data_IF_023524041346
#
_entry.id   IF_023524041346
#
_cell.length_a   1.000
_cell.length_b   1.000
_cell.length_c   1.000
_cell.angle_alpha   90.00
_cell.angle_beta   90.00
_cell.angle_gamma   90.00
#
_symmetry.space_group_name_H-M   'P 1'
#
loop_
_entity.id
_entity.type
_entity.pdbx_description
1 polymer ?
#
# COMPACT_ATOMS: atom_id res chain seq x y z
N UNK A 1 12.41 -9.55 -15.36
CA UNK A 1 13.13 -8.33 -15.63
C UNK A 1 13.71 -7.23 -14.04
N UNK A 2 12.39 -6.86 -13.43
CA UNK A 2 12.27 -6.26 -12.58
C UNK A 2 13.57 -6.74 -10.93
N UNK A 3 13.21 -8.08 -11.16
CA UNK A 3 13.89 -9.04 -10.36
C UNK A 3 15.54 -9.33 -10.61
N UNK A 4 15.62 -9.01 -11.90
CA UNK A 4 16.88 -9.59 -12.62
C UNK A 4 17.98 -8.48 -12.61
N UNK A 5 17.74 -6.56 -12.28
CA UNK A 5 17.86 -5.88 -12.13
C UNK A 5 18.38 -4.85 -13.61
N UNK A 6 16.93 -5.70 -14.76
CA UNK A 6 17.37 -5.28 -16.34
C UNK A 6 16.89 -4.62 -16.71
N UNK A 7 16.43 -3.15 -17.19
CA UNK A 7 16.04 -2.51 -17.37
C UNK A 7 14.99 -2.90 -18.57
N UNK A 8 13.64 -1.88 -18.30
CA UNK A 8 12.37 -2.58 -19.22
C UNK A 8 11.68 -1.65 -19.36
N UNK A 9 10.92 -1.91 -20.51
CA UNK A 9 9.96 -1.11 -20.91
C UNK A 9 8.04 -1.76 -21.27
N UNK A 10 7.26 -1.51 -20.83
CA UNK A 10 5.91 -2.21 -21.03
C UNK A 10 5.02 -1.30 -20.79
N UNK A 11 3.75 -1.48 -21.69
CA UNK A 11 2.72 -0.68 -22.22
C UNK A 11 1.61 -1.20 -21.41
N UNK A 12 0.64 -0.45 -20.89
CA UNK A 12 -0.29 -0.41 -19.83
C UNK A 12 -1.68 0.50 -19.95
N UNK A 13 -2.43 0.05 -19.69
CA UNK A 13 -3.56 0.98 -19.61
C UNK A 13 -3.71 1.77 -18.54
N UNK A 14 -2.45 1.21 -17.16
CA UNK A 14 -2.88 1.98 -16.34
C UNK A 14 -4.24 1.82 -15.32
N UNK A 15 -4.93 1.47 -15.32
CA UNK A 15 -6.34 1.71 -14.80
C UNK A 15 -6.31 0.68 -13.46
N UNK A 16 -5.26 0.10 -12.69
CA UNK A 16 -5.33 -0.54 -11.56
C UNK A 16 -4.25 -0.26 -10.84
N UNK A 17 -4.45 0.07 -9.33
CA UNK A 17 -3.40 0.19 -8.05
C UNK A 17 -2.06 -0.55 -8.52
N UNK A 18 -2.26 -1.85 -8.79
CA UNK A 18 -1.00 -2.67 -9.26
C UNK A 18 -0.08 -2.51 -9.93
N UNK A 19 -0.85 -1.59 -11.74
CA UNK A 19 -0.16 -0.87 -12.24
C UNK A 19 0.84 -0.03 -11.84
N UNK A 20 0.24 0.85 -11.13
CA UNK A 20 1.67 1.79 -10.39
C UNK A 20 2.18 1.17 -9.31
N UNK A 21 2.00 0.68 -8.78
CA UNK A 21 2.26 0.19 -7.59
C UNK A 21 3.88 -0.30 -8.35
N UNK A 22 3.91 -1.14 -9.40
CA UNK A 22 5.24 -1.42 -10.25
C UNK A 22 6.06 -0.18 -10.04
N UNK A 23 5.62 0.86 -10.16
CA UNK A 23 6.87 2.36 -10.20
C UNK A 23 7.38 2.24 -8.71
N UNK A 24 6.79 2.11 -7.89
CA UNK A 24 7.02 2.25 -6.16
C UNK A 24 7.70 1.08 -6.12
N UNK A 25 7.71 0.21 -6.79
CA UNK A 25 8.69 -1.44 -6.59
C UNK A 25 9.89 -1.09 -7.55
N UNK A 26 9.92 -0.64 -8.59
CA UNK A 26 10.73 -0.39 -9.03
C UNK A 26 11.80 0.96 -8.60
N UNK A 27 11.30 1.97 -8.16
CA UNK A 27 12.20 2.96 -7.58
C UNK A 27 12.80 2.67 -6.08
N UNK A 28 12.14 1.45 -5.22
CA UNK A 28 12.40 0.93 -3.98
C UNK A 28 13.81 -0.18 -4.72
N UNK A 29 14.11 -0.39 -5.96
CA UNK A 29 14.94 -1.15 -6.64
C UNK A 29 16.65 -0.85 -7.10
N UNK A 30 16.33 1.11 -7.12
CA UNK A 30 17.13 2.09 -7.84
C UNK A 30 17.06 2.14 -8.91
N UNK A 31 16.03 1.60 -9.65
CA UNK A 31 15.57 1.80 -11.05
C UNK A 31 14.68 3.72 -10.97
N UNK A 32 15.39 4.13 -12.28
CA UNK A 32 15.25 4.98 -12.69
C UNK A 32 13.89 5.15 -13.33
N UNK A 33 12.64 5.90 -12.96
CA UNK A 33 11.60 5.50 -13.61
C UNK A 33 10.78 7.06 -14.63
N UNK A 34 10.28 6.17 -16.36
CA UNK A 34 10.13 7.23 -16.63
C UNK A 34 8.60 6.52 -17.19
N UNK A 35 7.74 7.43 -16.99
CA UNK A 35 6.10 7.24 -17.86
C UNK A 35 5.77 7.63 -18.63
N UNK A 36 5.21 7.72 -19.66
CA UNK A 36 4.71 8.38 -20.80
C UNK A 36 3.35 8.03 -20.76
N UNK A 37 2.44 9.08 -20.57
CA UNK A 37 1.34 8.74 -20.32
C UNK A 37 0.21 9.57 -22.04
N UNK A 38 -0.87 8.63 -22.44
CA UNK A 38 -0.96 9.10 -23.67
C UNK A 38 -3.06 8.81 -23.16
N UNK A 39 -3.51 10.11 -22.99
CA UNK A 39 -5.27 10.15 -23.10
C UNK A 39 -5.83 10.91 -24.01
N UNK A 40 -7.09 11.12 -23.52
CA UNK A 40 -7.87 12.21 -24.52
C UNK A 40 -8.59 12.50 -22.93
N UNK A 41 -9.11 14.19 -23.74
CA UNK A 41 -10.06 14.75 -22.66
C UNK A 41 -11.40 13.85 -22.90
N UNK A 42 -11.98 13.15 -23.48
CA UNK A 42 -13.06 12.48 -23.20
C UNK A 42 -13.02 11.00 -23.25
N UNK A 43 -13.57 9.89 -22.29
CA UNK A 43 -13.56 8.81 -22.53
C UNK A 43 -14.70 8.24 -23.82
N UNK A 44 -15.43 8.87 -24.11
CA UNK A 44 -16.24 9.06 -25.68
C UNK A 44 -15.39 8.31 -26.94
N UNK A 45 -14.31 9.43 -27.18
CA UNK A 45 -13.47 9.36 -28.22
C UNK A 45 -12.55 8.13 -27.95
N UNK A 46 -12.49 7.29 -27.03
CA UNK A 46 -12.03 6.21 -26.63
C UNK A 46 -13.26 4.92 -27.07
N UNK A 47 -13.89 5.65 -26.54
CA UNK A 47 -14.81 3.93 -27.45
C UNK A 47 -15.30 4.40 -28.75
N UNK A 48 -15.09 5.38 -29.45
CA UNK A 48 -15.02 5.37 -31.01
C UNK A 48 -14.12 4.67 -31.66
N UNK A 49 -12.96 4.94 -31.13
CA UNK A 49 -11.66 4.70 -31.49
C UNK A 49 -11.72 3.10 -31.18
N UNK A 50 -12.04 2.51 -30.35
CA UNK A 50 -12.15 1.25 -30.30
C UNK A 50 -13.23 0.90 -31.22
N UNK A 51 -14.42 1.38 -31.23
CA UNK A 51 -15.51 0.39 -32.20
C UNK A 51 -14.87 0.95 -33.68
N UNK A 52 -14.00 1.58 -34.06
CA UNK A 52 -13.64 1.92 -35.64
C UNK A 52 -12.84 0.98 -35.78
N UNK A 53 -11.47 0.46 -34.29
CA UNK A 53 -10.52 -0.46 -34.77
C UNK A 53 -11.48 -2.06 -35.02
N UNK A 54 -12.50 -1.83 -34.08
CA UNK A 54 -13.32 -3.59 -33.97
C UNK A 54 -13.50 -3.56 -35.33
N UNK A 55 -13.76 -2.38 -36.21
CA UNK A 55 -14.85 -2.78 -37.65
C UNK A 55 -13.23 -2.94 -38.77
N UNK A 56 -12.06 -2.31 -37.98
CA UNK A 56 -10.95 -2.76 -39.40
C UNK A 56 -10.56 -3.95 -38.50
N UNK A 57 -11.27 -5.25 -37.85
CA UNK A 57 -10.81 -6.79 -37.44
C UNK A 57 -10.50 -6.37 -36.27
N UNK A 58 -10.02 -5.43 -35.37
CA UNK A 58 -9.25 -5.39 -34.00
C UNK A 58 -10.62 -6.36 -32.73
N UNK A 59 -9.72 -6.48 -31.77
CA UNK A 59 -10.82 -6.93 -30.78
C UNK A 59 -11.62 -5.77 -29.95
N UNK A 60 -12.75 -6.51 -30.00
CA UNK A 60 -14.16 -5.65 -29.52
C UNK A 60 -13.52 -5.70 -28.20
N UNK A 61 -13.97 -4.31 -27.51
CA UNK A 61 -13.92 -4.11 -26.32
C UNK A 61 -15.34 -3.43 -25.52
N UNK A 62 -15.99 -3.91 -24.92
CA UNK A 62 -17.29 -3.02 -24.19
C UNK A 62 -17.32 -1.86 -23.87
N UNK A 63 -18.43 -1.24 -24.39
CA UNK A 63 -17.97 0.50 -24.08
C UNK A 63 -18.25 0.72 -22.41
N UNK A 64 -18.70 0.43 -22.02
CA UNK A 64 -18.63 0.57 -20.31
C UNK A 64 -17.54 0.21 -19.38
N UNK A 65 -16.37 -1.05 -20.24
CA UNK A 65 -15.52 -1.00 -19.63
C UNK A 65 -14.18 -0.30 -20.29
N UNK A 66 -14.19 0.25 -21.42
CA UNK A 66 -13.47 1.52 -21.84
C UNK A 66 -13.70 2.62 -21.05
N UNK A 67 -15.09 3.26 -20.47
CA UNK A 67 -15.31 4.11 -19.78
C UNK A 67 -14.84 4.11 -18.40
N UNK A 68 -14.99 2.63 -18.03
CA UNK A 68 -14.69 2.41 -16.49
C UNK A 68 -12.64 2.33 -16.40
N UNK A 69 -12.22 1.84 -17.09
CA UNK A 69 -10.93 1.70 -17.19
C UNK A 69 -10.26 3.60 -18.17
N UNK A 70 -10.72 4.22 -18.38
CA UNK A 70 -10.80 5.85 -18.53
C UNK A 70 -10.70 6.24 -17.35
N UNK A 71 -11.33 6.30 -16.46
CA UNK A 71 -11.99 7.46 -15.46
C UNK A 71 -10.96 6.61 -14.06
N UNK A 72 -10.88 5.00 -14.06
CA UNK A 72 -9.80 4.93 -13.00
C UNK A 72 -8.67 5.22 -13.72
N UNK A 73 -8.13 5.21 -14.96
CA UNK A 73 -6.47 5.61 -14.99
C UNK A 73 -6.58 6.86 -15.00
N UNK A 74 -7.28 7.84 -15.34
CA UNK A 74 -7.38 9.57 -14.96
C UNK A 74 -7.33 9.65 -13.76
N UNK A 75 -8.32 8.91 -12.37
CA UNK A 75 -7.91 9.04 -11.52
C UNK A 75 -6.71 8.39 -10.49
N UNK A 76 -5.87 7.82 -11.40
CA UNK A 76 -4.24 7.03 -10.94
C UNK A 76 -2.94 7.76 -11.12
N UNK A 77 -3.63 8.56 -12.30
CA UNK A 77 -2.78 9.75 -12.93
C UNK A 77 -1.85 10.59 -12.17
N UNK A 78 -2.53 11.14 -11.34
CA UNK A 78 -1.58 12.01 -10.04
C UNK A 78 -0.50 11.22 -9.30
N UNK A 79 -1.22 9.77 -8.92
CA UNK A 79 0.09 8.97 -8.66
C UNK A 79 1.10 8.64 -9.36
N UNK A 80 0.78 8.32 -10.21
CA UNK A 80 2.09 7.42 -11.33
C UNK A 80 2.67 8.68 -11.66
N UNK A 81 1.97 9.59 -11.82
CA UNK A 81 3.25 10.67 -11.91
C UNK A 81 4.09 11.17 -10.89
N UNK A 82 3.50 11.09 -9.79
CA UNK A 82 4.38 11.42 -8.31
C UNK A 82 5.25 9.87 -8.25
N UNK A 83 5.07 8.71 -8.34
CA UNK A 83 5.98 8.04 -7.72
C UNK A 83 6.85 7.43 -9.47
N UNK A 84 7.11 8.48 -10.20
CA UNK A 84 8.02 8.60 -11.25
C UNK A 84 9.20 9.25 -11.07
N UNK A 85 10.29 9.46 -11.63
CA UNK A 85 11.24 10.41 -11.49
C UNK A 85 11.34 11.13 -12.77
N UNK A 86 10.81 10.71 -14.16
CA UNK A 86 10.73 11.67 -15.34
C UNK A 86 9.30 11.13 -15.61
N UNK A 87 8.05 11.53 -16.15
CA UNK A 87 6.80 11.76 -16.96
C UNK A 87 6.54 12.53 -18.11
N UNK A 88 6.54 12.35 -18.65
CA UNK A 88 5.28 13.15 -20.03
C UNK A 88 4.10 12.49 -20.44
N UNK A 89 3.25 13.27 -20.40
CA UNK A 89 2.03 13.28 -20.17
C UNK A 89 1.29 13.99 -22.06
N UNK A 90 0.70 13.19 -22.72
CA UNK A 90 0.11 13.51 -24.18
C UNK A 90 -1.24 13.44 -24.16
N UNK A 91 -1.93 14.96 -24.68
CA UNK A 91 -3.43 14.87 -24.89
C UNK A 91 -3.59 14.58 -26.19
N UNK A 92 -4.24 13.20 -26.36
CA UNK A 92 -4.48 12.35 -27.53
C UNK A 92 -5.34 13.13 -28.74
N UNK A 93 -6.74 14.09 -28.26
CA UNK A 93 -8.11 14.00 -28.10
C UNK A 93 -8.36 14.92 -29.85
N UNK A 94 -7.07 15.89 -30.44
CA UNK A 94 -6.93 16.10 -31.66
C UNK A 94 -6.50 15.19 -32.98
N UNK A 95 -6.16 15.38 -33.89
CA UNK A 95 -5.72 14.54 -34.62
C UNK A 95 -4.08 14.18 -34.82
N UNK A 96 -3.32 15.21 -33.99
CA UNK A 96 -1.89 14.87 -33.55
C UNK A 96 -1.36 15.26 -32.32
N UNK A 97 -1.12 14.54 -31.36
CA UNK A 97 -0.99 14.33 -30.25
C UNK A 97 -0.24 15.77 -29.70
N UNK A 98 -0.71 16.08 -28.49
CA UNK A 98 0.00 17.43 -27.96
C UNK A 98 0.83 16.80 -26.57
N UNK A 99 1.99 17.48 -26.23
CA UNK A 99 2.59 17.46 -24.90
C UNK A 99 2.00 18.43 -23.96
N UNK A 100 1.39 18.14 -22.97
CA UNK A 100 0.47 18.74 -21.76
C UNK A 100 0.87 18.66 -19.90
N UNK A 101 2.33 17.93 -20.22
CA UNK A 101 2.54 17.95 -18.61
C UNK A 101 4.08 17.53 -18.96
N UNK A 102 5.20 18.40 -18.35
CA UNK A 102 6.36 17.44 -18.20
C UNK A 102 7.11 17.39 -17.01
N UNK A 103 7.42 16.12 -16.39
CA UNK A 103 8.20 16.37 -14.90
C UNK A 103 9.56 15.49 -15.32
N UNK A 104 10.48 16.51 -14.14
CA UNK A 104 11.88 16.05 -14.62
C UNK A 104 12.21 16.09 -12.86
N UNK A 105 12.87 14.85 -12.09
CA UNK A 105 12.47 14.93 -10.88
C UNK A 105 11.72 15.55 -10.50
N UNK A 106 11.92 16.54 -8.98
CA UNK A 106 10.84 17.57 -8.70
C UNK A 106 9.80 18.06 -8.84
N UNK A 107 10.74 18.87 -10.37
CA UNK A 107 10.02 19.56 -11.70
C UNK A 107 8.85 19.15 -12.14
N UNK A 108 7.89 19.99 -12.19
CA UNK A 108 6.61 19.36 -12.87
C UNK A 108 6.03 20.70 -13.50
N UNK A 109 6.18 20.77 -14.72
CA UNK A 109 5.73 22.16 -15.95
C UNK A 109 4.46 21.76 -16.72
N UNK A 110 3.24 22.28 -16.60
CA UNK A 110 2.22 22.03 -17.26
C UNK A 110 2.86 23.54 -18.18
N UNK A 111 2.19 23.03 -19.95
CA UNK A 111 1.91 23.66 -20.95
C UNK A 111 1.00 24.50 -21.20
N UNK A 112 1.27 25.84 -21.60
CA UNK A 112 0.79 27.27 -20.89
C UNK A 112 -0.96 26.82 -21.65
N UNK A 113 -0.36 26.36 -23.10
CA UNK A 113 -1.75 26.06 -23.81
C UNK A 113 -2.92 25.09 -23.26
N UNK A 114 -2.51 24.00 -22.21
CA UNK A 114 -2.89 22.86 -21.55
C UNK A 114 -4.53 22.86 -21.83
N UNK A 115 -5.32 21.93 -21.91
CA UNK A 115 -6.86 21.68 -22.39
C UNK A 115 -7.18 21.49 -20.75
N UNK A 116 -8.11 22.11 -19.85
CA UNK A 116 -8.79 21.93 -18.68
C UNK A 116 -9.00 21.17 -18.16
N UNK A 117 -8.72 19.87 -18.81
CA UNK A 117 -8.72 18.84 -18.30
C UNK A 117 -7.98 18.03 -17.45
N UNK A 118 -6.24 19.01 -18.02
CA UNK A 118 -5.25 18.65 -17.22
C UNK A 118 -5.24 19.42 -15.64
N UNK A 119 -6.03 20.70 -15.49
CA UNK A 119 -6.27 21.07 -13.99
C UNK A 119 -7.02 20.53 -13.38
N UNK A 120 -7.97 19.99 -14.00
CA UNK A 120 -9.21 19.33 -12.91
C UNK A 120 -8.44 17.90 -12.89
N UNK A 121 -8.27 17.35 -13.71
CA UNK A 121 -8.38 15.95 -13.09
C UNK A 121 -6.51 15.58 -12.85
N UNK A 122 -5.49 16.53 -13.38
CA UNK A 122 -3.92 16.45 -12.91
C UNK A 122 -3.10 16.97 -12.17
N UNK A 123 -3.29 18.45 -12.38
CA UNK A 123 -2.45 19.19 -11.74
C UNK A 123 -3.09 19.61 -10.53
N UNK A 124 -4.57 20.02 -9.76
CA UNK A 124 -5.23 20.11 -8.80
C UNK A 124 -4.59 18.88 -8.08
N UNK A 125 -5.43 18.09 -8.47
CA UNK A 125 -5.29 16.59 -7.83
C UNK A 125 -3.88 16.08 -7.12
N UNK A 126 -2.59 17.16 -8.34
CA UNK A 126 -1.33 16.61 -8.19
C UNK A 126 -0.72 17.22 -6.54
N UNK A 127 -1.28 18.46 -6.92
CA UNK A 127 -0.90 19.48 -6.27
C UNK A 127 -0.77 19.05 -4.61
N UNK A 128 -2.39 18.99 -4.52
CA UNK A 128 -3.04 18.30 -3.16
C UNK A 128 -2.06 16.89 -2.69
N UNK A 129 -1.99 15.99 -3.51
CA UNK A 129 -0.78 14.66 -3.23
C UNK A 129 0.71 15.52 -2.91
N UNK A 130 1.29 16.40 -2.94
CA UNK A 130 2.56 17.14 -2.82
C UNK A 130 2.37 17.88 -1.49
N UNK A 131 1.04 18.70 -1.57
CA UNK A 131 0.52 19.13 -0.30
C UNK A 131 0.80 18.55 0.97
N UNK A 132 0.20 17.08 0.25
CA UNK A 132 0.23 16.27 1.63
C UNK A 132 1.48 15.32 1.51
N UNK A 133 1.91 15.34 1.47
CA UNK A 133 3.80 14.29 1.62
C UNK A 133 4.58 15.72 2.15
N UNK A 134 4.22 16.87 1.74
CA UNK A 134 4.98 17.93 2.42
C UNK A 134 4.79 17.73 3.79
N UNK A 135 3.08 17.52 4.24
CA UNK A 135 2.63 17.98 5.67
C UNK A 135 3.08 16.74 6.27
N UNK A 136 3.31 15.52 6.23
CA UNK A 136 3.61 14.19 6.84
C UNK A 136 4.72 14.24 6.64
N UNK A 137 5.59 14.71 6.07
CA UNK A 137 7.47 14.57 5.79
C UNK A 137 7.57 16.17 7.04
N UNK A 138 6.61 16.96 7.63
CA UNK A 138 7.16 17.90 8.28
C UNK A 138 6.23 17.05 9.51
N UNK A 139 5.39 16.18 9.84
CA UNK A 139 5.25 15.28 10.95
C UNK A 139 6.43 14.31 11.30
N UNK A 140 7.31 13.78 10.70
CA UNK A 140 7.91 12.85 10.97
C UNK A 140 8.80 13.44 11.69
N UNK A 141 9.42 14.73 10.63
CA UNK A 141 10.76 15.39 11.11
C UNK A 141 10.72 16.07 12.39
N UNK A 142 9.24 16.76 12.68
CA UNK A 142 8.86 16.72 14.67
C UNK A 142 8.99 15.77 15.23
N UNK A 143 8.89 14.62 14.93
CA UNK A 143 8.72 13.85 15.76
C UNK A 143 10.47 12.95 16.15
N UNK A 144 11.42 13.42 15.00
CA UNK A 144 12.42 13.11 15.22
C UNK A 144 13.31 13.57 13.94
N UNK A 145 14.22 14.39 13.91
CA UNK A 145 14.29 15.42 13.02
C UNK A 145 15.69 15.15 11.69
N UNK A 146 16.44 13.80 12.49
CA UNK A 146 17.56 13.09 11.62
C UNK A 146 16.81 11.42 11.07
N UNK A 147 15.22 11.84 10.93
CA UNK A 147 14.56 9.98 10.45
C UNK A 147 14.86 10.41 9.10
N UNK A 148 15.04 8.97 8.41
CA UNK A 148 14.78 8.71 7.46
C UNK A 148 13.43 7.96 7.13
N UNK A 149 13.10 8.89 5.96
CA UNK A 149 11.16 8.25 5.65
C UNK A 149 11.41 7.73 4.52
N UNK A 150 11.17 6.89 4.03
CA UNK A 150 10.58 5.90 2.76
C UNK A 150 9.27 5.78 2.36
N UNK A 151 9.36 5.52 1.23
CA UNK A 151 8.04 5.25 0.46
C UNK A 151 7.68 3.85 1.04
N UNK A 152 6.23 3.37 1.35
CA UNK A 152 5.93 1.89 0.87
C UNK A 152 6.05 1.59 -0.65
N UNK A 153 6.90 0.14 -0.37
CA UNK A 153 7.05 -0.39 -1.80
C UNK A 153 5.53 -1.11 -1.78
N UNK A 154 4.65 -0.71 -2.54
CA UNK A 154 3.37 -1.62 -2.51
C UNK A 154 3.56 -2.73 -3.76
N UNK A 155 4.07 -3.64 -3.02
CA UNK A 155 4.09 -4.66 -3.40
C UNK A 155 2.89 -6.33 -2.89
N UNK A 156 2.33 -6.78 -3.93
CA UNK A 156 1.54 -7.59 -3.29
C UNK A 156 2.14 -9.09 -2.20
N UNK A 157 1.06 -8.86 -1.17
CA UNK A 157 1.66 -9.63 0.19
C UNK A 157 2.60 -8.80 0.93
N UNK A 158 3.28 -7.62 0.79
CA UNK A 158 3.67 -7.17 1.32
C UNK A 158 3.01 -6.35 2.54
N UNK A 159 3.60 -6.20 3.85
CA UNK A 159 3.04 -5.73 5.22
C UNK A 159 4.00 -5.20 5.61
N UNK A 160 3.27 -3.56 6.11
CA UNK A 160 4.24 -2.53 7.12
C UNK A 160 3.23 -3.09 8.59
N UNK A 161 4.46 -2.90 9.69
CA UNK A 161 3.38 -2.99 11.07
C UNK A 161 4.32 -1.84 11.64
N UNK A 162 3.51 -1.20 12.60
CA UNK A 162 3.72 -0.17 13.02
C UNK A 162 2.39 0.82 13.50
N UNK A 163 2.91 1.78 14.63
CA UNK A 163 1.97 2.78 14.60
C UNK A 163 2.03 3.81 13.74
N UNK A 164 0.18 3.93 13.18
CA UNK A 164 -0.08 5.16 12.35
C UNK A 164 0.14 6.45 13.38
N UNK A 165 0.88 7.50 12.76
CA UNK A 165 1.27 8.39 13.59
C UNK A 165 0.61 9.73 12.67
N UNK A 166 0.19 9.78 11.36
CA UNK A 166 -0.68 10.74 10.87
C UNK A 166 -1.36 10.59 9.50
N UNK A 167 -2.23 10.81 8.87
CA UNK A 167 -2.68 10.95 7.56
C UNK A 167 -3.62 12.22 7.29
N UNK A 168 -3.35 12.10 5.71
CA UNK A 168 -4.46 13.12 5.36
C UNK A 168 -5.26 12.09 4.07
N UNK A 169 -5.85 12.87 3.46
CA UNK A 169 -6.71 12.31 2.24
C UNK A 169 -5.97 11.35 1.18
N UNK A 170 -5.18 11.53 1.06
CA UNK A 170 -3.53 10.86 -0.31
C UNK A 170 -2.91 9.72 0.59
N UNK A 171 -2.14 10.38 1.73
CA UNK A 171 -1.37 9.37 2.26
C UNK A 171 -1.18 8.91 3.87
N UNK A 172 -0.69 8.12 4.17
CA UNK A 172 -1.03 7.52 5.81
C UNK A 172 0.73 7.74 6.60
N UNK A 173 1.15 8.24 7.49
CA UNK A 173 2.31 8.05 7.67
C UNK A 173 2.26 7.37 9.53
N UNK A 174 3.52 6.54 8.77
CA UNK A 174 3.67 4.91 9.74
C UNK A 174 4.85 5.09 10.72
N UNK A 175 5.23 4.74 11.72
CA UNK A 175 6.07 3.92 12.61
C UNK A 175 6.58 3.12 12.47
N UNK A 176 7.35 2.07 11.40
CA UNK A 176 7.13 0.80 11.27
C UNK A 176 8.10 0.49 12.02
N UNK A 177 7.83 -0.87 12.74
CA UNK A 177 8.94 -1.77 13.98
C UNK A 177 10.02 -1.73 13.12
N UNK A 178 10.27 -2.16 11.78
CA UNK A 178 11.36 -2.74 11.17
C UNK A 178 12.33 -1.73 9.86
N UNK A 179 11.58 -0.53 9.87
CA UNK A 179 11.80 0.58 8.62
C UNK A 179 11.87 2.00 9.33
N UNK A 180 11.64 2.33 10.34
CA UNK A 180 11.53 4.17 10.39
C UNK A 180 9.97 4.21 10.30
N UNK A 181 10.00 5.74 9.69
CA UNK A 181 9.09 6.16 9.42
C UNK A 181 8.56 6.01 7.70
N UNK A 182 7.41 5.44 7.66
CA UNK A 182 6.82 4.90 5.90
C UNK A 182 5.60 5.72 5.66
N UNK A 183 5.92 6.22 4.58
CA UNK A 183 4.84 7.02 3.84
C UNK A 183 3.58 5.82 2.77
N UNK A 184 2.78 5.51 3.43
CA UNK A 184 1.57 4.59 2.32
C UNK A 184 0.66 5.45 1.53
N UNK A 185 0.45 5.47 0.39
CA UNK A 185 -0.20 6.05 -0.68
C UNK A 185 -1.55 5.39 -0.44
N UNK A 186 -2.54 6.32 -0.37
CA UNK A 186 -3.73 5.32 -0.47
C UNK A 186 -4.49 5.39 -1.40
N UNK A 187 -3.46 5.84 -2.86
CA UNK A 187 -4.42 5.13 -3.68
C UNK A 187 -4.21 3.75 -4.37
N UNK A 188 -2.74 3.54 -3.89
CA UNK A 188 -2.31 2.42 -4.14
C UNK A 188 -2.17 1.30 -2.58
N UNK A 189 -2.88 2.01 -1.47
CA UNK A 189 -2.97 0.57 -0.78
C UNK A 189 -4.87 0.53 0.18
N UNK A 190 -4.50 0.81 1.31
CA UNK A 190 -5.80 0.83 2.44
C UNK A 190 -6.64 1.85 1.95
N UNK A 191 -7.73 1.88 1.05
CA UNK A 191 -8.68 3.06 0.72
C UNK A 191 -9.59 3.55 1.92
N UNK A 192 -8.70 3.65 3.72
CA UNK A 192 -9.59 3.57 4.71
C UNK A 192 -8.97 4.49 5.86
N UNK A 193 -9.62 5.23 6.23
CA UNK A 193 -8.66 6.16 7.40
C UNK A 193 -8.51 5.22 8.21
N UNK A 194 -7.26 5.68 9.14
CA UNK A 194 -6.75 4.99 10.01
C UNK A 194 -6.71 5.85 11.34
N UNK A 195 -7.16 5.22 12.92
CA UNK A 195 -6.94 6.17 13.75
C UNK A 195 -5.68 6.56 13.81
N UNK A 196 -5.24 8.09 14.23
CA UNK A 196 -3.99 8.14 14.63
C UNK A 196 -3.96 8.13 15.63
N UNK A 197 -2.73 7.67 15.80
CA UNK A 197 -1.80 6.90 17.30
C UNK A 197 -1.88 5.20 17.34
N UNK A 198 -3.35 4.64 16.43
CA UNK A 198 -3.28 2.91 16.24
C UNK A 198 -2.06 2.95 15.75
N UNK A 199 -2.11 1.37 16.20
CA UNK A 199 -0.93 0.17 15.75
C UNK A 199 -1.98 -0.21 14.17
N UNK A 200 -1.29 -0.66 13.50
CA UNK A 200 -2.28 -0.44 12.44
C UNK A 200 -1.12 -2.02 11.52
N UNK A 201 -1.71 -2.97 10.64
CA UNK A 201 -1.02 -3.58 9.83
C UNK A 201 -1.59 -3.38 8.39
N UNK A 202 -0.70 -2.88 7.57
CA UNK A 202 -0.93 -2.14 6.63
C UNK A 202 -0.53 -3.26 5.29
N UNK A 203 -1.09 -3.89 4.75
CA UNK A 203 -0.71 -4.88 3.51
C UNK A 203 -1.69 -4.47 2.24
N UNK A 204 -0.36 -4.64 1.14
CA UNK A 204 -0.54 -4.45 0.15
C UNK A 204 -1.47 -5.96 -0.69
N UNK A 205 -2.63 -5.67 -1.28
CA UNK A 205 -3.37 -6.87 -2.16
C UNK A 205 -4.07 -6.08 -3.32
N UNK A 206 -3.25 -7.14 -3.94
CA UNK A 206 -3.28 -6.66 -5.68
C UNK A 206 -4.65 -7.88 -6.10
N UNK A 207 -4.55 -8.82 -5.53
CA UNK A 207 -5.79 -9.70 -5.97
C UNK A 207 -7.33 -9.57 -6.01
N UNK A 208 -7.79 -9.45 -6.94
CA UNK A 208 -9.25 -8.50 -7.16
C UNK A 208 -8.98 -7.52 -6.99
N UNK A 209 -8.05 -6.28 -6.60
CA UNK A 209 -8.44 -5.22 -5.40
C UNK A 209 -9.34 -4.86 -4.36
N UNK A 210 -9.44 -5.78 -3.58
CA UNK A 210 -9.67 -5.67 -2.27
C UNK A 210 -8.96 -6.39 -1.34
N UNK A 211 -8.56 -5.37 -0.25
CA UNK A 211 -8.00 -6.13 1.02
C UNK A 211 -8.76 -7.10 1.32
N UNK A 212 -9.04 -7.82 1.75
CA UNK A 212 -9.78 -8.93 2.06
C UNK A 212 -10.63 -8.20 3.44
N UNK A 213 -11.76 -8.48 3.41
CA UNK A 213 -12.72 -8.14 4.42
C UNK A 213 -12.62 -8.91 5.99
N UNK A 214 -11.92 -9.93 6.12
CA UNK A 214 -11.82 -10.88 6.86
C UNK A 214 -10.47 -10.10 7.63
N UNK A 215 -9.46 -9.38 6.55
CA UNK A 215 -7.89 -9.11 7.47
C UNK A 215 -8.52 -7.54 8.13
N UNK A 216 -9.98 -6.75 7.65
CA UNK A 216 -9.80 -5.67 8.48
C UNK A 216 -10.60 -6.18 9.55
N UNK A 217 -11.63 -7.40 10.02
CA UNK A 217 -12.46 -7.83 10.67
C UNK A 217 -11.15 -8.24 11.93
N UNK A 218 -10.35 -9.26 11.61
CA UNK A 218 -9.35 -9.31 12.14
C UNK A 218 -8.94 -8.49 12.87
N UNK A 219 -8.24 -7.42 12.70
CA UNK A 219 -7.49 -6.01 12.68
C UNK A 219 -8.62 -5.29 13.98
N UNK A 220 -9.96 -5.19 13.82
CA UNK A 220 -10.74 -4.51 14.44
C UNK A 220 -10.86 -5.34 15.88
N UNK A 221 -11.39 -6.45 15.73
CA UNK A 221 -10.96 -7.30 16.88
C UNK A 221 -9.58 -7.75 17.56
N UNK A 222 -8.88 -7.73 17.00
CA UNK A 222 -7.08 -7.59 17.82
C UNK A 222 -7.09 -6.47 18.45
N UNK A 223 -7.66 -4.94 17.98
CA UNK A 223 -7.84 -3.90 18.93
C UNK A 223 -8.59 -3.81 19.80
N UNK A 224 -9.56 -4.16 19.64
CA UNK A 224 -10.36 -4.80 20.70
C UNK A 224 -10.22 -5.50 21.67
N UNK A 225 -9.44 -6.59 21.71
CA UNK A 225 -8.59 -7.20 22.13
C UNK A 225 -7.59 -6.91 23.32
N UNK A 226 -6.79 -6.06 22.75
CA UNK A 226 -5.60 -5.33 23.17
C UNK A 226 -6.05 -4.28 24.13
N UNK A 227 -7.04 -3.51 23.47
CA UNK A 227 -7.57 -2.39 24.34
C UNK A 227 -8.19 -2.87 25.61
N UNK A 228 -9.31 -3.75 25.79
CA UNK A 228 -9.71 -4.90 26.75
C UNK A 228 -8.64 -5.45 27.53
N UNK A 229 -7.50 -5.98 27.29
CA UNK A 229 -6.18 -6.28 28.37
C UNK A 229 -5.63 -5.34 28.58
N UNK A 230 -5.58 -4.22 28.31
CA UNK A 230 -4.68 -2.94 29.49
C UNK A 230 -5.97 -2.54 30.09
N UNK A 231 -7.32 -2.20 29.90
CA UNK A 231 -8.10 -1.01 30.46
C UNK A 231 -9.46 -1.75 31.45
N UNK A 232 -9.02 -3.33 30.95
CA UNK A 232 -10.44 -3.95 31.61
C UNK A 232 -9.83 -4.82 32.78
N UNK A 233 -10.84 -4.90 34.07
CA UNK A 233 -10.33 -5.66 35.19
C UNK A 233 -10.51 -7.35 34.19
N UNK A 234 -9.06 -8.03 34.47
CA UNK A 234 -9.70 -9.28 34.29
C UNK A 234 -10.19 -10.18 33.81
N UNK A 235 -11.32 -10.73 34.52
CA UNK A 235 -12.37 -11.42 34.83
C UNK A 235 -13.45 -10.78 33.58
N UNK A 236 -13.43 -9.26 33.57
CA UNK A 236 -14.41 -8.43 32.26
C UNK A 236 -13.71 -8.69 31.10
N UNK A 237 -12.45 -8.72 31.17
CA UNK A 237 -11.59 -8.55 29.68
C UNK A 237 -11.77 -10.01 29.27
N UNK A 238 -11.77 -11.31 29.93
CA UNK A 238 -12.01 -12.81 29.32
C UNK A 238 -13.27 -12.85 29.42
N UNK A 239 -13.98 -12.49 29.52
CA UNK A 239 -15.96 -12.31 29.96
C UNK A 239 -15.93 -12.19 28.22
N UNK A 240 -15.09 -10.94 27.90
CA UNK A 240 -15.54 -9.99 26.38
C UNK A 240 -14.98 -10.97 25.41
N UNK A 241 -13.63 -11.68 25.85
CA UNK A 241 -12.60 -12.00 24.80
C UNK A 241 -12.26 -13.40 25.67
N UNK A 242 -12.03 -13.89 25.47
CA UNK A 242 -12.46 -15.78 26.18
C UNK A 242 -10.93 -16.07 25.92
N UNK A 243 -10.11 -15.46 24.73
CA UNK A 243 -8.61 -15.91 24.18
C UNK A 243 -7.63 -15.27 25.03
N UNK A 244 -7.91 -14.05 25.62
CA UNK A 244 -7.14 -13.43 26.36
C UNK A 244 -6.55 -13.92 27.90
N UNK A 245 -7.35 -15.04 28.01
CA UNK A 245 -7.40 -15.53 28.94
C UNK A 245 -5.64 -16.38 29.35
N UNK A 246 -5.14 -16.94 27.89
CA UNK A 246 -3.82 -17.73 28.11
C UNK A 246 -2.73 -16.31 28.36
N UNK A 247 -2.89 -15.50 27.45
CA UNK A 247 -2.32 -14.18 28.04
C UNK A 247 -2.06 -13.40 29.10
N UNK A 248 -2.94 -13.84 30.18
CA UNK A 248 -3.16 -12.98 31.77
C UNK A 248 -2.80 -14.31 32.20
N UNK A 249 -2.66 -16.07 31.78
CA UNK A 249 -1.71 -16.69 32.75
C UNK A 249 -0.47 -16.20 32.06
N UNK A 250 0.29 -16.12 30.94
CA UNK A 250 1.42 -15.74 30.54
C UNK A 250 2.22 -14.57 31.43
N UNK A 251 1.46 -13.61 31.69
CA UNK A 251 1.30 -12.32 32.42
C UNK A 251 1.73 -12.92 34.29
N UNK A 252 1.08 -13.92 34.87
CA UNK A 252 0.65 -14.13 36.01
C UNK A 252 2.60 -15.02 35.89
N UNK A 253 2.48 -15.82 34.94
CA UNK A 253 4.30 -16.67 34.89
C UNK A 253 5.23 -15.86 34.73
N UNK A 254 5.40 -14.56 34.16
CA UNK A 254 6.28 -13.68 33.80
C UNK A 254 6.28 -12.83 35.61
N UNK A 255 5.25 -12.31 36.02
CA UNK A 255 5.35 -11.80 36.89
C UNK A 255 5.97 -12.47 38.68
N UNK A 256 6.01 -14.34 38.53
CA UNK A 256 6.27 -14.89 39.31
C UNK A 256 7.92 -14.62 39.33
N UNK A 257 8.02 -14.82 37.88
CA UNK A 257 9.60 -14.58 37.35
C UNK A 257 10.55 -13.44 37.94
N UNK A 258 9.47 -12.49 38.25
CA UNK A 258 10.26 -11.08 38.13
C UNK A 258 10.17 -11.14 40.13
N UNK A 259 9.60 -11.46 40.30
CA UNK A 259 9.23 -11.74 42.02
C UNK A 259 10.15 -12.23 42.60
N UNK A 260 11.24 -13.35 41.90
CA UNK A 260 12.16 -14.23 42.23
C UNK A 260 13.51 -13.42 41.94
N UNK A 261 13.91 -12.29 41.53
CA UNK A 261 14.93 -11.39 41.11
C UNK A 261 15.26 -10.35 42.40
N UNK A 262 16.14 -9.85 42.27
CA UNK A 262 16.42 -8.81 43.51
C UNK A 262 16.00 -7.77 42.97
N UNK A 263 14.76 -7.10 42.61
CA UNK A 263 14.53 -5.61 42.12
C UNK A 263 13.43 -5.52 43.53
N UNK A 264 13.77 -3.99 43.80
CA UNK A 264 12.93 -3.35 44.67
C UNK A 264 11.70 -3.07 44.33
N UNK A 265 10.65 -3.11 44.68
CA UNK A 265 9.55 -2.89 44.66
C UNK A 265 9.44 -1.66 43.87
N UNK A 266 9.38 -0.68 43.10
CA UNK A 266 9.92 0.49 42.14
C UNK A 266 10.34 -0.23 40.78
N UNK A 267 11.00 -0.79 41.02
CA UNK A 267 11.76 -1.79 39.78
C UNK A 267 10.54 -2.37 39.50
N UNK A 268 9.64 -3.39 39.97
CA UNK A 268 9.32 -4.48 40.07
C UNK A 268 7.79 -4.35 38.86
N UNK A 269 7.58 -3.01 40.09
CA UNK A 269 6.01 -2.49 39.38
C UNK A 269 6.53 -1.64 37.58
N UNK A 270 7.75 -0.87 37.80
CA UNK A 270 8.35 -0.40 36.09
C UNK A 270 8.13 -1.85 35.05
N UNK A 271 8.96 -2.36 35.52
CA UNK A 271 9.10 -3.63 35.16
C UNK A 271 7.73 -4.74 34.63
N UNK A 272 6.73 -4.72 35.37
CA UNK A 272 5.72 -4.64 35.10
C UNK A 272 4.43 -4.26 34.30
N UNK A 273 4.62 -3.08 34.45
CA UNK A 273 3.86 -2.12 33.12
C UNK A 273 4.48 -1.69 32.16
N UNK A 274 5.74 -2.26 31.52
CA UNK A 274 6.49 -2.79 30.37
C UNK A 274 5.81 -3.46 29.80
N UNK A 275 5.99 -4.95 30.92
CA UNK A 275 5.53 -6.24 30.10
C UNK A 275 3.95 -5.73 30.00
N UNK A 276 3.27 -5.24 30.58
CA UNK A 276 1.94 -5.26 30.14
C UNK A 276 1.32 -4.57 29.00
N UNK A 277 2.20 -3.24 28.74
CA UNK A 277 2.24 -2.71 27.38
C UNK A 277 2.89 -3.39 26.54
N UNK A 278 3.67 -4.17 26.32
CA UNK A 278 4.08 -5.22 25.44
C UNK A 278 3.57 -6.33 25.22
N UNK A 279 2.68 -6.99 26.02
CA UNK A 279 1.68 -7.91 25.42
C UNK A 279 0.61 -7.68 25.10
N UNK A 280 0.58 -6.36 25.61
CA UNK A 280 -0.86 -5.48 24.78
C UNK A 280 -0.59 -5.52 23.33
N UNK A 281 0.47 -4.58 22.92
CA UNK A 281 0.62 -4.92 21.60
C UNK A 281 1.31 -5.68 21.12
N UNK A 282 1.85 -6.69 21.63
CA UNK A 282 1.39 -8.07 20.68
C UNK A 282 0.24 -8.62 20.64
N UNK A 283 -0.68 -8.45 21.27
CA UNK A 283 -2.37 -9.03 21.22
C UNK A 283 -2.84 -8.35 19.70
N UNK A 284 -2.25 -7.18 19.72
CA UNK A 284 -3.07 -6.00 18.55
C UNK A 284 -1.96 -6.33 17.29
N UNK A 285 -0.80 -6.66 17.39
CA UNK A 285 -0.02 -7.18 16.38
C UNK A 285 -0.75 -8.55 15.49
N UNK A 286 -1.14 -9.60 16.51
CA UNK A 286 -1.23 -10.94 16.28
C UNK A 286 -0.50 -11.87 16.17
N UNK A 287 -0.52 -12.97 15.29
CA UNK A 287 0.69 -13.98 15.54
C UNK A 287 1.22 -13.73 13.76
N UNK A 288 2.59 -13.97 13.66
CA UNK A 288 3.55 -13.57 13.15
C UNK A 288 3.20 -14.04 11.86
N UNK A 289 2.97 -13.92 10.37
CA UNK A 289 2.89 -14.66 9.37
C UNK A 289 3.53 -16.17 9.26
N UNK A 290 3.12 -16.92 9.41
CA UNK A 290 4.34 -18.22 8.55
C UNK A 290 4.69 -18.19 7.74
N UNK A 291 5.77 -18.52 8.03
CA UNK A 291 6.89 -18.43 6.54
C UNK A 291 7.06 -20.32 5.96
N UNK A 292 6.21 -20.60 6.58
CA UNK A 292 5.76 -21.64 6.15
C UNK A 292 5.37 -22.26 5.10
N UNK A 293 4.65 -21.65 4.34
CA UNK A 293 3.77 -22.54 3.00
C UNK A 293 4.11 -22.47 1.64
N UNK A 294 5.38 -21.68 1.59
CA UNK A 294 5.67 -21.45 -0.16
C UNK A 294 6.70 -22.92 -0.44
N UNK A 295 6.92 -24.23 0.75
CA UNK A 295 7.36 -25.22 -0.61
C UNK A 295 6.87 -26.48 -0.48
N UNK A 296 5.29 -26.39 -0.43
CA UNK A 296 5.01 -27.37 -0.68
C UNK A 296 3.53 -27.69 -1.74
N UNK A 297 4.07 -26.25 -2.46
CA UNK A 297 3.52 -26.61 -3.78
C UNK A 297 4.00 -26.53 -5.06
N UNK A 298 5.41 -27.45 -5.23
CA UNK A 298 6.15 -26.91 -6.18
C UNK A 298 6.51 -28.54 -6.96
N UNK A 299 6.19 -29.03 -5.80
CA UNK A 299 6.63 -30.21 -6.21
C UNK A 299 5.33 -31.60 -6.61
N UNK A 300 4.31 -30.73 -6.82
CA UNK A 300 3.38 -31.54 -7.93
C UNK A 300 2.66 -31.36 -9.42
N UNK A 301 3.58 -31.46 -10.19
CA UNK A 301 3.10 -30.84 -11.55
C UNK A 301 4.26 -31.12 -12.43
N UNK A 302 4.90 -32.70 -12.20
CA UNK A 302 5.47 -33.19 -13.79
C UNK A 302 4.64 -34.00 -14.37
N UNK A 303 4.23 -33.69 -15.68
CA UNK A 303 3.56 -34.99 -16.60
C UNK A 303 4.90 -36.21 -17.46
N UNK A 304 4.60 -36.97 -16.40
CA UNK A 304 5.58 -38.28 -17.28
C UNK A 304 5.39 -38.19 -18.53
N UNK A 305 6.56 -38.09 -19.59
CA UNK A 305 6.59 -38.32 -20.87
C UNK A 305 6.76 -39.47 -20.94
N UNK A 306 5.81 -40.50 -21.29
CA UNK A 306 5.49 -41.38 -22.30
C UNK A 306 6.07 -41.46 -23.48
N UNK A 307 7.09 -42.10 -23.75
CA UNK A 307 7.95 -42.92 -24.69
C UNK A 307 6.98 -43.79 -25.58
N UNK A 308 5.99 -43.35 -26.92
CA UNK A 308 5.92 -44.12 -27.96
C UNK A 308 6.84 -44.06 -29.47
N UNK A 309 7.16 -45.16 -29.39
CA UNK A 309 8.50 -45.18 -30.50
C UNK A 309 6.96 -46.07 -31.78
N UNK A 310 7.03 -46.12 -32.55
CA UNK A 310 6.77 -47.11 -33.93
C UNK A 310 5.80 -46.57 -34.62
N UNK A 311 5.54 -45.69 -35.63
CA UNK A 311 6.19 -46.15 -37.28
C UNK A 311 5.89 -45.30 -37.94
#
# INVERSE_FOLDING_TARGET
>A
ALQAGHSFAFESVMSTPEKVALLTQARERGFEVALVFVTTDDAEKNVARVSNRVAMGGHAVEPDTVRRRYASAMQLLPAAVEHSDKALIFDNSGTTPIRVVTKNGPDVVIEPNAPQWVESQFAAPYRARQASLKQLDAVAKGSAPNITISEAAAQHGRSYRGKVVDQTAHHALQESEDRGFVIHDKALGPKRDFDNGSYAQITYAYDKGKIPAEEVVQRIEREARSKAFKELPRQEAVKQHPELQANFVQLDALKKQIQGQHLTAAEQATVMDRLHENMARAIERGPAPDSGTEAHNAAAGQPSRSQDRER
#
